data_IF_830318063143
#
_entry.id   IF_830318063143
#
_cell.length_a   1.000
_cell.length_b   1.000
_cell.length_c   1.000
_cell.angle_alpha   90.00
_cell.angle_beta   90.00
_cell.angle_gamma   90.00
#
_symmetry.space_group_name_H-M   'P 1'
#
loop_
_entity.id
_entity.type
_entity.pdbx_description
1 polymer ?
#
# COMPACT_ATOMS: atom_id res chain seq x y z
N UNK A 1 27.27 -23.45 -18.52
CA UNK A 1 26.04 -23.00 -18.64
C UNK A 1 26.48 -21.48 -19.43
N UNK A 2 25.74 -21.56 -21.10
CA UNK A 2 25.69 -20.41 -22.03
C UNK A 2 26.06 -18.80 -20.81
N UNK A 3 26.34 -17.97 -21.44
CA UNK A 3 26.22 -16.27 -20.79
C UNK A 3 24.39 -16.12 -20.65
N UNK A 4 23.95 -16.83 -21.66
CA UNK A 4 22.46 -16.31 -22.23
C UNK A 4 21.51 -16.52 -21.49
N UNK A 5 21.98 -18.05 -20.82
CA UNK A 5 20.59 -18.80 -19.50
C UNK A 5 21.30 -18.08 -18.35
N UNK A 6 22.49 -18.05 -18.04
CA UNK A 6 22.87 -17.20 -16.75
C UNK A 6 22.05 -15.90 -16.43
N UNK A 7 22.29 -15.02 -17.65
CA UNK A 7 21.77 -13.64 -17.43
C UNK A 7 20.33 -13.82 -17.39
N UNK A 8 19.56 -15.05 -18.09
CA UNK A 8 18.06 -14.88 -17.86
C UNK A 8 18.26 -15.26 -16.62
N UNK A 9 18.40 -16.12 -15.74
CA UNK A 9 18.33 -16.62 -14.53
C UNK A 9 17.75 -15.66 -13.53
N UNK A 10 19.38 -14.50 -13.68
CA UNK A 10 19.24 -13.61 -13.05
C UNK A 10 18.53 -12.60 -13.15
N UNK A 11 17.69 -12.76 -14.27
CA UNK A 11 16.30 -11.34 -15.01
C UNK A 11 15.29 -11.73 -14.11
N UNK A 12 14.99 -12.67 -13.84
CA UNK A 12 13.73 -13.86 -14.05
C UNK A 12 13.86 -13.18 -12.42
N UNK A 13 15.29 -14.02 -11.21
CA UNK A 13 15.39 -13.69 -10.24
C UNK A 13 15.09 -12.26 -9.37
N UNK A 14 15.80 -10.79 -10.14
CA UNK A 14 15.60 -9.58 -9.98
C UNK A 14 14.01 -9.18 -9.97
N UNK A 15 13.47 -9.75 -11.21
CA UNK A 15 12.16 -9.56 -11.18
C UNK A 15 11.18 -10.08 -10.09
N UNK A 16 11.12 -10.75 -9.44
CA UNK A 16 10.37 -11.74 -8.52
C UNK A 16 10.58 -11.30 -7.32
N UNK A 17 12.00 -10.56 -7.01
CA UNK A 17 12.70 -9.83 -5.84
C UNK A 17 11.70 -8.58 -5.90
N UNK A 18 11.55 -8.15 -6.58
CA UNK A 18 10.92 -6.56 -6.92
C UNK A 18 9.34 -6.64 -6.80
N UNK A 19 8.57 -7.70 -7.36
CA UNK A 19 7.70 -8.13 -7.25
C UNK A 19 6.91 -8.34 -6.00
N UNK A 20 7.78 -8.96 -5.06
CA UNK A 20 7.32 -9.51 -3.80
C UNK A 20 7.82 -8.22 -3.05
N UNK A 21 8.77 -7.45 -3.00
CA UNK A 21 8.99 -6.23 -2.52
C UNK A 21 7.53 -4.84 -2.66
N UNK A 22 7.05 -5.16 -3.99
CA UNK A 22 6.21 -4.11 -4.24
C UNK A 22 4.64 -4.87 -3.34
N UNK A 23 4.52 -6.17 -3.42
CA UNK A 23 3.23 -6.69 -2.76
C UNK A 23 3.75 -6.30 -1.05
N UNK A 24 5.11 -6.57 -0.76
CA UNK A 24 4.74 -6.66 0.66
C UNK A 24 4.55 -5.06 0.86
N UNK A 25 5.13 -3.76 0.25
CA UNK A 25 4.59 -2.31 0.29
C UNK A 25 3.39 -2.47 0.68
N UNK A 26 2.61 -2.72 -0.58
CA UNK A 26 0.73 -2.18 -0.75
C UNK A 26 0.35 -3.30 0.73
N UNK A 27 0.80 -4.17 0.77
CA UNK A 27 0.15 -4.93 2.21
C UNK A 27 0.60 -4.23 3.47
N UNK A 28 1.73 -3.58 3.54
CA UNK A 28 1.64 -2.98 4.67
C UNK A 28 1.46 -1.52 4.86
N UNK A 29 1.05 -0.84 3.77
CA UNK A 29 0.01 -0.07 3.36
C UNK A 29 -1.28 0.70 3.96
N UNK A 30 -1.86 -0.89 3.12
CA UNK A 30 -3.44 -0.97 3.04
C UNK A 30 -3.60 -1.25 4.51
N UNK A 31 -4.40 0.53 4.57
CA UNK A 31 -5.07 0.05 6.16
C UNK A 31 -6.40 -0.20 5.76
N UNK A 32 -6.92 -0.91 6.97
CA UNK A 32 -8.48 -1.44 6.68
C UNK A 32 -9.29 -0.63 8.11
N UNK A 33 -10.47 -0.37 7.28
CA UNK A 33 -11.31 0.43 8.36
C UNK A 33 -12.05 -0.79 9.14
N UNK A 34 -11.97 -0.84 10.73
CA UNK A 34 -13.15 -1.13 11.54
C UNK A 34 -14.60 -1.10 11.48
N UNK A 35 -15.43 -1.80 11.62
CA UNK A 35 -16.71 -1.61 11.29
C UNK A 35 -17.33 -0.48 12.24
N UNK A 36 -18.65 0.92 12.19
CA UNK A 36 -18.75 1.96 12.76
C UNK A 36 -17.47 2.82 13.23
N UNK A 37 -16.41 2.86 12.09
CA UNK A 37 -15.51 3.68 12.17
C UNK A 37 -15.37 3.94 10.38
N UNK A 38 -14.88 5.06 10.41
CA UNK A 38 -14.28 6.20 9.10
C UNK A 38 -13.24 6.66 9.26
N UNK A 39 -12.45 6.16 8.58
CA UNK A 39 -10.85 6.70 8.07
C UNK A 39 -11.08 7.95 7.28
N UNK A 40 -10.48 8.97 7.78
CA UNK A 40 -10.18 10.26 6.95
C UNK A 40 -8.60 10.54 6.81
N UNK A 41 -8.53 10.64 5.49
CA UNK A 41 -7.40 10.77 5.39
C UNK A 41 -6.95 12.13 4.71
N UNK A 42 -5.90 12.98 5.07
CA UNK A 42 -5.27 14.12 4.68
C UNK A 42 -4.19 13.98 3.95
N UNK A 43 -4.75 14.15 2.28
CA UNK A 43 -3.87 13.84 1.58
C UNK A 43 -2.92 15.15 1.30
N UNK A 44 -2.18 15.35 0.49
CA UNK A 44 -1.24 16.41 -0.01
C UNK A 44 -2.18 17.48 -0.93
N UNK A 45 -3.81 16.79 -1.11
CA UNK A 45 -4.62 17.71 -1.74
C UNK A 45 -5.37 19.01 -0.49
N UNK A 46 -6.34 19.78 -1.20
CA UNK A 46 -7.01 21.16 0.15
C UNK A 46 -7.99 20.64 0.61
N UNK A 47 -8.64 19.07 0.39
CA UNK A 47 -9.62 18.38 0.66
C UNK A 47 -9.44 17.12 1.13
N UNK A 48 -9.66 16.90 2.49
CA UNK A 48 -9.11 15.37 3.02
C UNK A 48 -10.36 14.48 2.25
N UNK A 49 -10.24 13.14 2.32
CA UNK A 49 -10.89 12.12 1.63
C UNK A 49 -11.40 11.45 3.00
N UNK A 50 -12.76 11.13 2.94
CA UNK A 50 -12.71 9.92 3.76
C UNK A 50 -12.98 8.46 3.25
N UNK A 51 -13.23 7.10 3.92
CA UNK A 51 -13.22 6.41 3.64
C UNK A 51 -13.79 5.51 4.31
N UNK A 52 -14.95 3.92 4.35
CA UNK A 52 -15.47 3.29 5.22
C UNK A 52 -15.02 2.20 5.09
N UNK A 53 -14.45 1.29 4.06
CA UNK A 53 -13.83 0.37 4.46
C UNK A 53 -11.79 0.27 4.18
N UNK A 54 -11.47 1.07 3.54
CA UNK A 54 -9.68 0.73 3.49
C UNK A 54 -9.35 1.57 2.22
N UNK A 55 -8.10 2.07 2.29
CA UNK A 55 -6.93 2.28 1.34
C UNK A 55 -5.99 2.40 1.70
N UNK A 56 -5.31 2.40 0.65
CA UNK A 56 -3.84 2.68 0.45
C UNK A 56 -3.19 3.57 1.65
N UNK A 57 -3.02 4.06 2.83
CA UNK A 57 -2.45 5.01 3.16
C UNK A 57 -0.87 4.94 3.00
N UNK A 58 0.06 5.95 2.15
CA UNK A 58 1.26 6.35 2.76
C UNK A 58 1.68 6.86 3.91
N UNK A 59 2.26 6.14 5.03
CA UNK A 59 1.99 7.28 6.00
C UNK A 59 2.92 8.59 6.43
N UNK A 60 4.13 8.46 5.53
CA UNK A 60 4.74 9.58 4.61
C UNK A 60 4.23 10.81 4.86
N UNK A 61 3.27 10.66 3.13
CA UNK A 61 2.36 11.53 2.74
C UNK A 61 1.17 12.08 2.82
N UNK A 62 0.52 10.84 3.80
CA UNK A 62 -0.89 10.76 4.28
C UNK A 62 -0.79 10.80 5.65
N UNK A 63 -1.85 11.64 6.18
CA UNK A 63 -2.50 11.68 7.40
C UNK A 63 -3.18 10.89 7.75
N UNK A 64 -3.06 9.85 8.55
CA UNK A 64 -4.81 9.18 8.71
C UNK A 64 -5.19 9.29 9.99
N UNK A 65 -7.01 9.40 10.40
CA UNK A 65 -7.37 9.38 11.92
C UNK A 65 -8.58 8.75 11.09
N UNK A 66 -8.76 8.01 12.54
CA UNK A 66 -9.87 6.83 12.34
C UNK A 66 -10.86 7.53 13.54
N UNK A 67 -11.65 7.75 12.89
CA UNK A 67 -13.08 8.67 13.71
C UNK A 67 -14.36 7.88 14.11
N UNK A 68 -14.87 7.52 15.05
CA UNK A 68 -16.22 6.75 15.52
C UNK A 68 -17.15 7.37 14.75
N UNK A 69 -17.91 6.64 13.99
CA UNK A 69 -19.52 6.99 13.18
C UNK A 69 -20.31 5.85 14.03
N UNK A 70 -20.17 5.37 15.28
CA UNK A 70 -21.33 4.17 15.88
C UNK A 70 -22.77 4.96 16.20
N UNK A 71 -23.67 4.80 15.88
CA UNK A 71 -24.74 5.37 16.27
C UNK A 71 -25.24 4.85 17.82
#
# INVERSE_FOLDING_TARGET
MDASITTLIVGVIVAAILILFFLGLVAKFYQKVEQGHAMIINTMRAEPEVTFTGRLVIPVLHKREIMDISL
#
